data_IF_394068437449
#
_entry.id   IF_394068437449
#
_cell.length_a   1.000
_cell.length_b   1.000
_cell.length_c   1.000
_cell.angle_alpha   90.00
_cell.angle_beta   90.00
_cell.angle_gamma   90.00
#
_symmetry.space_group_name_H-M   'P 1'
#
loop_
_entity.id
_entity.type
_entity.pdbx_description
1 polymer ?
#
# COMPACT_ATOMS: atom_id res chain seq x y z
N UNK A 1 -59.66 -44.50 -18.54
CA UNK A 1 -60.50 -45.37 -17.44
C UNK A 1 -59.51 -44.24 -16.04
N UNK A 2 -60.19 -43.33 -15.59
CA UNK A 2 -61.10 -42.36 -14.70
C UNK A 2 -61.53 -43.75 -13.48
N UNK A 3 -61.02 -42.97 -11.94
CA UNK A 3 -61.86 -41.84 -11.73
C UNK A 3 -61.46 -41.39 -10.19
N UNK A 4 -61.31 -40.35 -9.86
CA UNK A 4 -61.77 -39.39 -8.68
C UNK A 4 -61.03 -39.36 -7.43
N UNK A 5 -61.39 -38.81 -7.07
CA UNK A 5 -61.31 -38.25 -5.56
C UNK A 5 -62.22 -38.12 -4.72
N UNK A 6 -62.74 -37.74 -3.62
CA UNK A 6 -62.55 -36.35 -2.68
C UNK A 6 -62.03 -36.46 -1.27
N UNK A 7 -61.58 -35.69 -1.06
CA UNK A 7 -61.57 -34.90 0.51
C UNK A 7 -61.82 -35.75 1.81
N UNK A 8 -60.91 -35.00 3.06
CA UNK A 8 -61.50 -35.40 4.14
C UNK A 8 -60.29 -35.57 5.59
N UNK A 9 -60.67 -34.05 5.75
CA UNK A 9 -59.48 -33.37 7.10
C UNK A 9 -59.39 -34.23 8.27
N UNK A 10 -58.41 -34.14 8.84
CA UNK A 10 -58.22 -34.09 10.45
C UNK A 10 -57.12 -34.27 11.12
N UNK A 11 -56.71 -32.96 11.68
CA UNK A 11 -55.05 -32.56 12.28
C UNK A 11 -55.99 -33.76 13.69
N UNK A 12 -54.45 -34.13 14.12
CA UNK A 12 -53.50 -34.77 15.44
C UNK A 12 -53.19 -33.49 15.99
N UNK A 13 -53.64 -33.28 17.57
CA UNK A 13 -53.36 -31.92 18.52
C UNK A 13 -51.51 -32.46 18.62
N UNK A 14 -50.97 -31.61 18.82
CA UNK A 14 -49.51 -31.49 19.25
C UNK A 14 -49.85 -31.47 21.12
N UNK A 15 -49.08 -33.18 21.88
CA UNK A 15 -49.07 -33.45 22.99
C UNK A 15 -47.82 -32.61 23.29
N UNK A 16 -48.42 -31.77 24.81
CA UNK A 16 -46.77 -30.78 25.58
C UNK A 16 -46.81 -32.00 26.36
N UNK A 17 -45.72 -32.38 26.02
CA UNK A 17 -44.55 -33.12 27.03
C UNK A 17 -43.40 -32.02 27.73
N UNK A 18 -44.63 -32.23 29.18
CA UNK A 18 -43.95 -31.32 30.12
C UNK A 18 -42.46 -31.86 30.54
N UNK A 19 -41.15 -31.36 30.39
CA UNK A 19 -40.00 -31.49 30.42
C UNK A 19 -39.80 -30.02 31.39
N UNK A 20 -39.65 -30.76 32.55
CA UNK A 20 -39.15 -29.82 33.67
C UNK A 20 -37.53 -29.90 33.62
N UNK A 21 -36.72 -28.66 33.23
CA UNK A 21 -35.09 -28.30 33.53
C UNK A 21 -35.13 -27.60 34.29
N UNK A 22 -34.40 -27.80 35.46
CA UNK A 22 -33.97 -26.37 36.18
C UNK A 22 -32.89 -25.33 35.55
N UNK A 23 -32.74 -23.96 35.93
CA UNK A 23 -31.48 -23.38 36.19
C UNK A 23 -30.75 -23.34 34.76
N UNK A 24 -31.11 -22.46 33.66
CA UNK A 24 -30.28 -21.40 32.99
C UNK A 24 -31.18 -20.37 32.34
N UNK A 25 -31.21 -19.40 32.55
CA UNK A 25 -31.10 -18.25 31.74
C UNK A 25 -30.45 -18.31 30.88
N UNK A 26 -31.07 -18.96 29.37
CA UNK A 26 -30.88 -18.20 28.14
C UNK A 26 -31.66 -17.11 28.21
N UNK A 27 -31.00 -15.71 28.39
CA UNK A 27 -31.58 -14.35 27.80
C UNK A 27 -32.04 -14.62 26.29
N UNK A 28 -32.63 -15.39 25.41
CA UNK A 28 -33.45 -15.39 24.53
C UNK A 28 -33.19 -13.52 23.87
N UNK A 29 -32.00 -12.92 23.14
CA UNK A 29 -32.35 -11.67 22.75
C UNK A 29 -33.39 -11.74 21.81
N UNK A 30 -33.97 -11.06 20.88
CA UNK A 30 -35.24 -10.97 20.36
C UNK A 30 -34.46 -9.84 19.28
N UNK A 31 -34.44 -11.11 18.00
CA UNK A 31 -34.12 -10.48 16.85
C UNK A 31 -35.14 -10.28 15.62
N UNK A 32 -36.13 -10.42 15.89
CA UNK A 32 -37.04 -10.24 15.22
C UNK A 32 -38.96 -9.92 16.02
N UNK A 33 -39.41 -8.70 16.19
CA UNK A 33 -40.47 -8.40 16.67
C UNK A 33 -41.58 -9.35 16.48
N UNK A 34 -41.74 -10.39 15.89
CA UNK A 34 -43.00 -11.35 15.58
C UNK A 34 -42.57 -12.47 15.92
N UNK A 35 -41.41 -12.66 16.92
CA UNK A 35 -41.54 -13.74 17.62
C UNK A 35 -41.91 -13.75 19.29
N UNK A 36 -42.62 -12.08 19.42
CA UNK A 36 -43.27 -12.59 20.68
C UNK A 36 -44.62 -11.27 20.39
N UNK A 37 -45.54 -12.31 19.78
CA UNK A 37 -47.00 -11.65 19.97
C UNK A 37 -47.59 -11.61 21.06
N UNK A 38 -47.57 -10.91 22.17
CA UNK A 38 -47.79 -10.87 23.35
C UNK A 38 -48.99 -9.61 22.71
N UNK A 39 -50.51 -9.86 22.59
CA UNK A 39 -51.32 -9.11 22.46
C UNK A 39 -51.25 -7.96 23.18
N UNK A 40 -51.20 -6.97 23.38
CA UNK A 40 -50.56 -5.56 24.70
C UNK A 40 -52.23 -5.15 24.16
N UNK A 41 -52.79 -5.23 25.71
CA UNK A 41 -54.46 -4.73 25.69
C UNK A 41 -53.89 -3.43 26.77
N UNK A 42 -54.29 -2.28 26.27
CA UNK A 42 -53.83 -1.46 27.39
C UNK A 42 -54.81 -1.25 28.82
N UNK A 43 -54.75 -1.01 29.84
CA UNK A 43 -55.53 -0.71 31.32
C UNK A 43 -56.42 0.01 30.91
N UNK A 44 -57.85 0.09 31.04
CA UNK A 44 -58.18 1.35 31.36
C UNK A 44 -59.10 1.41 32.04
N UNK A 45 -58.93 2.57 32.26
CA UNK A 45 -59.06 3.08 33.71
C UNK A 45 -60.47 3.82 33.73
N UNK A 46 -61.71 3.15 34.34
CA UNK A 46 -63.25 3.49 33.91
C UNK A 46 -63.39 3.94 35.45
N UNK A 47 -62.88 5.50 35.35
CA UNK A 47 -63.59 6.42 36.61
C UNK A 47 -64.71 6.68 36.00
N UNK A 48 -65.87 6.97 36.69
CA UNK A 48 -67.16 7.29 36.91
C UNK A 48 -67.25 8.87 36.75
N UNK A 49 -66.99 9.08 35.25
CA UNK A 49 -67.21 10.47 34.43
C UNK A 49 -66.88 10.54 32.92
N UNK A 50 -67.38 10.28 31.94
CA UNK A 50 -67.10 10.00 30.54
C UNK A 50 -66.66 11.62 30.33
N UNK A 51 -65.74 11.94 30.71
CA UNK A 51 -64.68 13.51 30.27
C UNK A 51 -63.58 13.00 30.03
N UNK A 52 -62.93 12.04 30.55
CA UNK A 52 -61.58 11.93 30.02
C UNK A 52 -60.48 10.36 30.00
N UNK A 53 -61.14 9.73 28.90
CA UNK A 53 -60.41 9.23 28.39
C UNK A 53 -59.03 9.20 28.02
N UNK A 54 -58.04 8.95 29.00
CA UNK A 54 -56.64 8.54 28.85
C UNK A 54 -56.04 6.97 28.99
N UNK A 55 -55.65 6.82 28.15
CA UNK A 55 -54.94 5.36 27.61
C UNK A 55 -53.68 5.22 28.61
N UNK A 56 -53.33 4.71 29.15
CA UNK A 56 -51.77 4.95 30.10
C UNK A 56 -51.21 3.37 29.46
N UNK A 57 -49.95 4.23 28.82
CA UNK A 57 -48.96 3.71 27.76
C UNK A 57 -47.98 2.90 28.97
N UNK A 58 -47.78 3.43 30.26
CA UNK A 58 -46.65 3.12 31.22
C UNK A 58 -46.10 2.18 31.68
N UNK A 59 -46.59 1.22 31.33
CA UNK A 59 -46.51 -0.44 31.49
C UNK A 59 -45.59 -0.62 30.22
N UNK A 60 -47.02 -0.53 29.15
CA UNK A 60 -46.17 -0.68 27.46
C UNK A 60 -45.23 -0.50 27.10
N UNK A 61 -44.30 1.22 27.85
CA UNK A 61 -43.36 1.35 27.92
C UNK A 61 -42.16 0.92 28.74
N UNK A 62 -42.91 0.67 29.86
CA UNK A 62 -41.88 0.36 30.72
C UNK A 62 -41.43 -1.51 30.50
N UNK A 63 -42.61 -2.59 29.51
CA UNK A 63 -42.05 -3.33 28.95
C UNK A 63 -41.21 -3.45 27.98
N UNK A 64 -41.63 -2.01 26.67
CA UNK A 64 -40.88 -1.81 25.94
C UNK A 64 -39.09 -1.59 26.23
N UNK A 65 -39.07 -0.86 27.66
CA UNK A 65 -37.75 -0.57 27.73
C UNK A 65 -36.65 -1.52 28.14
N UNK A 66 -37.87 -2.48 28.96
CA UNK A 66 -37.15 -3.43 29.40
C UNK A 66 -36.59 -5.04 28.71
N UNK A 67 -36.68 -4.76 27.11
CA UNK A 67 -36.56 -5.97 26.16
C UNK A 67 -34.92 -5.49 25.81
N UNK A 68 -34.26 -6.37 25.35
CA UNK A 68 -32.88 -6.56 25.00
C UNK A 68 -33.05 -6.74 23.75
N UNK A 69 -33.43 -6.17 22.61
CA UNK A 69 -32.98 -5.73 21.36
C UNK A 69 -31.72 -6.26 20.68
N UNK A 70 -31.35 -7.17 19.90
CA UNK A 70 -30.57 -7.02 19.43
C UNK A 70 -30.27 -5.78 18.57
N UNK A 71 -29.03 -5.22 18.66
CA UNK A 71 -28.61 -4.37 17.83
C UNK A 71 -27.39 -4.77 17.20
N UNK A 72 -27.18 -3.76 16.00
CA UNK A 72 -26.09 -3.71 15.03
C UNK A 72 -25.20 -3.67 15.88
N UNK A 73 -23.99 -4.60 15.75
CA UNK A 73 -22.54 -4.56 16.39
C UNK A 73 -22.01 -2.99 16.58
N UNK A 74 -21.17 -2.35 17.41
CA UNK A 74 -20.14 -1.44 17.27
C UNK A 74 -19.17 -1.59 16.04
N UNK A 75 -18.79 -0.44 15.54
CA UNK A 75 -17.74 0.04 14.71
C UNK A 75 -16.51 -0.70 14.79
N UNK A 76 -16.12 -1.62 14.33
CA UNK A 76 -14.53 -2.32 14.37
C UNK A 76 -13.53 -1.24 14.28
N UNK A 77 -12.48 -1.66 14.93
CA UNK A 77 -11.28 0.05 15.01
C UNK A 77 -10.30 -1.47 14.23
N UNK A 78 -9.71 -0.60 13.14
CA UNK A 78 -8.71 -0.67 12.55
C UNK A 78 -7.11 -0.52 13.47
N UNK A 79 -6.37 -1.63 13.83
CA UNK A 79 -4.93 -1.22 14.65
C UNK A 79 -4.00 -1.58 13.75
N UNK A 80 -3.60 -0.21 12.81
CA UNK A 80 -2.69 -0.06 12.15
C UNK A 80 -1.26 -0.49 12.26
N UNK A 81 -1.13 -0.12 13.55
CA UNK A 81 0.52 -0.43 14.38
C UNK A 81 0.64 -2.74 14.54
N UNK A 82 -0.85 -3.09 14.62
CA UNK A 82 -0.50 -4.58 13.95
C UNK A 82 -0.65 -4.77 12.73
N UNK A 83 -1.16 -4.04 11.75
CA UNK A 83 -0.98 -4.02 10.25
C UNK A 83 0.90 -4.47 9.73
N UNK A 84 0.33 -5.33 8.88
CA UNK A 84 1.81 -5.52 8.26
C UNK A 84 1.75 -5.44 6.52
N UNK A 85 2.68 -5.37 6.09
CA UNK A 85 3.08 -5.00 4.79
C UNK A 85 3.98 -5.70 4.02
N UNK A 86 3.91 -6.12 2.62
CA UNK A 86 4.95 -6.73 1.49
C UNK A 86 4.65 -5.97 0.52
N UNK A 87 5.26 -6.28 -0.41
CA UNK A 87 5.35 -5.64 -2.04
C UNK A 87 4.23 -6.10 -2.58
N UNK A 88 3.10 -7.07 -1.68
CA UNK A 88 1.96 -7.74 -2.81
C UNK A 88 1.07 -8.14 -1.70
N UNK A 89 1.18 -8.14 -0.42
CA UNK A 89 0.32 -8.09 0.66
C UNK A 89 0.22 -7.47 1.33
N UNK A 90 -0.88 -6.69 2.21
CA UNK A 90 -1.45 -6.51 3.59
C UNK A 90 -1.86 -7.10 4.51
N UNK A 91 -1.78 -7.63 5.34
CA UNK A 91 -2.64 -7.90 6.44
C UNK A 91 -2.87 -6.60 7.34
N UNK A 92 -4.61 -6.79 7.71
CA UNK A 92 -5.21 -5.84 8.02
C UNK A 92 -5.63 -6.66 9.59
N UNK A 93 -5.39 -5.71 10.99
CA UNK A 93 -6.06 -6.18 12.04
C UNK A 93 -6.84 -5.20 12.32
N UNK A 94 -7.62 -5.86 12.98
CA UNK A 94 -8.87 -4.93 13.74
C UNK A 94 -9.22 -5.58 15.17
N UNK A 95 -10.28 -4.93 16.20
CA UNK A 95 -10.45 -5.26 17.00
C UNK A 95 -12.34 -4.84 17.31
N UNK A 96 -12.93 -5.10 17.88
CA UNK A 96 -14.30 -5.28 18.36
C UNK A 96 -14.27 -5.00 19.54
N UNK A 97 -14.81 -4.33 20.09
CA UNK A 97 -15.43 -4.33 21.74
C UNK A 97 -16.37 -5.38 22.27
N UNK A 98 -16.91 -5.62 21.64
CA UNK A 98 -18.11 -6.58 21.80
C UNK A 98 -18.51 -7.92 20.52
N UNK A 99 -16.62 -8.66 21.01
CA UNK A 99 -16.46 -9.60 19.72
C UNK A 99 -18.01 -10.38 19.21
N UNK A 100 -18.87 -10.92 20.56
CA UNK A 100 -19.53 -11.85 21.06
C UNK A 100 -21.01 -11.21 19.98
N UNK A 101 -21.34 -9.92 19.78
CA UNK A 101 -22.21 -9.54 18.84
C UNK A 101 -21.85 -9.63 17.80
N UNK A 102 -20.64 -9.83 17.03
CA UNK A 102 -20.43 -10.05 15.37
C UNK A 102 -20.79 -11.40 15.21
N UNK A 103 -21.29 -11.09 14.34
CA UNK A 103 -21.48 -12.88 13.06
C UNK A 103 -20.63 -13.31 12.50
N UNK A 104 -20.12 -11.95 11.52
CA UNK A 104 -18.88 -11.88 10.62
C UNK A 104 -18.78 -10.39 10.23
N UNK A 105 -17.16 -10.86 9.85
CA UNK A 105 -16.80 -9.56 9.14
C UNK A 105 -17.06 -9.29 7.69
N UNK A 106 -16.52 -8.07 7.12
CA UNK A 106 -16.44 -8.12 5.99
C UNK A 106 -15.12 -6.46 5.39
N UNK A 107 -14.28 -7.70 4.61
CA UNK A 107 -13.24 -6.16 4.61
C UNK A 107 -12.88 -5.77 3.34
N UNK A 108 -13.33 -4.40 2.99
CA UNK A 108 -13.28 -3.83 2.16
C UNK A 108 -12.20 -3.04 1.55
N UNK A 109 -11.16 -2.98 0.36
CA UNK A 109 -10.75 -2.17 -0.09
C UNK A 109 -10.81 -1.28 -1.43
N UNK A 110 -9.67 -1.05 -1.44
CA UNK A 110 -9.51 0.22 -2.73
C UNK A 110 -7.99 0.69 -2.82
N UNK A 111 -8.10 0.96 -4.05
CA UNK A 111 -6.71 2.15 -4.18
C UNK A 111 -6.40 3.42 -3.87
N UNK A 112 -5.99 4.04 -3.23
CA UNK A 112 -6.14 5.65 -3.04
C UNK A 112 -5.33 6.73 -4.45
N UNK A 113 -6.55 6.82 -4.94
CA UNK A 113 -5.94 8.00 -5.73
C UNK A 113 -6.01 9.29 -5.08
N UNK A 114 -4.94 9.87 -5.33
CA UNK A 114 -4.85 10.92 -4.64
C UNK A 114 -5.59 12.59 -4.51
N UNK A 115 -6.20 12.42 -6.00
CA UNK A 115 -7.02 13.20 -6.41
C UNK A 115 -8.74 12.87 -5.88
N UNK A 116 -9.01 11.57 -5.39
CA UNK A 116 -10.36 11.62 -4.68
C UNK A 116 -11.33 11.63 -3.48
N UNK A 117 -12.02 12.84 -3.67
CA UNK A 117 -12.35 13.22 -1.94
C UNK A 117 -12.43 11.59 -1.58
N UNK A 118 -12.47 11.42 -0.70
CA UNK A 118 -12.78 10.15 0.51
C UNK A 118 -14.18 10.08 0.09
N UNK A 119 -15.32 11.39 0.39
CA UNK A 119 -16.63 10.87 -0.26
C UNK A 119 -16.86 10.35 -1.41
N UNK A 120 -16.46 10.78 -2.90
CA UNK A 120 -16.20 10.14 -3.85
C UNK A 120 -15.91 8.75 -4.20
N UNK A 121 -15.11 8.64 -3.09
CA UNK A 121 -14.77 6.71 -3.16
C UNK A 121 -15.83 6.02 -2.51
N UNK A 122 -16.32 6.74 -1.45
CA UNK A 122 -17.30 5.82 -0.77
C UNK A 122 -18.89 5.86 -1.54
N UNK A 123 -19.03 6.88 -2.20
CA UNK A 123 -20.07 6.50 -3.25
C UNK A 123 -20.01 5.76 -4.73
N UNK A 124 -19.03 5.80 -5.30
CA UNK A 124 -18.07 4.26 -6.02
C UNK A 124 -18.37 2.96 -5.71
N UNK A 125 -19.47 2.16 -5.27
CA UNK A 125 -19.79 1.32 -4.78
C UNK A 125 -19.17 0.16 -6.22
N UNK A 126 -18.85 0.56 -6.82
CA UNK A 126 -18.44 -0.37 -7.75
C UNK A 126 -16.82 -0.56 -8.09
N UNK A 127 -16.20 0.21 -7.12
CA UNK A 127 -14.73 0.24 -6.77
C UNK A 127 -14.07 -0.45 -6.45
N UNK A 128 -14.72 -1.10 -5.07
CA UNK A 128 -14.36 -1.70 -4.00
C UNK A 128 -14.22 -3.24 -3.99
N UNK A 129 -12.84 -3.70 -3.97
CA UNK A 129 -12.95 -4.69 -3.26
C UNK A 129 -13.36 -5.39 -2.43
N UNK A 130 -14.37 -6.54 -2.13
CA UNK A 130 -15.02 -7.21 -0.81
C UNK A 130 -14.30 -8.64 -0.92
N UNK A 131 -13.80 -8.91 0.89
CA UNK A 131 -13.78 -10.18 0.93
C UNK A 131 -14.92 -10.13 2.52
N UNK A 132 -15.93 -11.30 2.11
CA UNK A 132 -17.28 -11.62 2.57
C UNK A 132 -16.65 -12.68 3.83
N UNK A 133 -17.74 -12.26 5.19
CA UNK A 133 -17.53 -13.60 5.87
C UNK A 133 -16.43 -14.24 6.75
N UNK A 134 -15.55 -12.92 7.04
CA UNK A 134 -14.48 -13.24 7.44
C UNK A 134 -14.91 -13.32 9.30
N UNK A 135 -14.38 -14.68 10.20
CA UNK A 135 -14.84 -15.03 11.38
C UNK A 135 -13.38 -14.83 12.02
N UNK A 136 -12.19 -14.26 12.04
CA UNK A 136 -11.28 -13.67 12.38
C UNK A 136 -11.35 -12.60 12.57
N UNK A 137 -9.92 -11.94 13.08
CA UNK A 137 -9.93 -10.30 13.46
C UNK A 137 -8.90 -9.87 13.17
N UNK A 138 -8.44 -10.65 12.01
CA UNK A 138 -7.43 -9.70 10.70
C UNK A 138 -7.97 -10.74 9.69
N UNK A 139 -7.01 -10.10 8.28
CA UNK A 139 -7.44 -10.74 7.10
C UNK A 139 -5.90 -10.17 6.49
N UNK A 140 -5.38 -11.13 5.38
CA UNK A 140 -4.43 -11.35 4.76
C UNK A 140 -5.08 -11.06 3.20
N UNK A 141 -4.64 -9.54 2.60
CA UNK A 141 -5.11 -9.57 1.52
C UNK A 141 -4.00 -9.63 0.36
N UNK A 142 -4.13 -10.26 -0.74
CA UNK A 142 -2.53 -10.43 -1.71
C UNK A 142 -2.99 -10.02 -3.02
N UNK A 143 -1.96 -9.70 -3.97
CA UNK A 143 -1.91 -9.40 -5.36
C UNK A 143 -2.09 -8.03 -5.16
N UNK A 144 -1.95 -7.57 -4.38
CA UNK A 144 -1.82 -6.14 -4.11
C UNK A 144 -0.37 -5.53 -5.12
N UNK A 145 -0.97 -4.16 -5.86
CA UNK A 145 0.27 -3.32 -6.57
C UNK A 145 1.24 -2.69 -5.69
N UNK A 146 2.42 -2.98 -6.04
CA UNK A 146 3.34 -2.81 -4.93
C UNK A 146 3.62 -1.53 -4.92
N UNK A 147 4.72 -0.44 -3.85
CA UNK A 147 4.42 0.78 -3.75
C UNK A 147 2.70 1.41 -3.64
N UNK A 148 2.50 0.85 -3.28
CA UNK A 148 0.46 1.62 -3.75
C UNK A 148 0.20 1.60 -2.49
N UNK A 149 -0.71 2.92 -2.29
CA UNK A 149 -1.55 3.33 -1.02
C UNK A 149 -2.96 2.74 -1.73
N UNK A 150 -3.78 2.16 -0.38
CA UNK A 150 -4.64 1.32 -0.22
C UNK A 150 -5.32 1.85 0.91
N UNK A 151 -6.67 2.19 0.54
CA UNK A 151 -7.80 2.56 2.05
C UNK A 151 -8.35 0.88 2.27
N UNK A 152 -9.04 0.78 3.63
CA UNK A 152 -9.04 -0.32 4.12
C UNK A 152 -10.59 0.08 4.91
N UNK A 153 -11.69 -0.70 4.94
CA UNK A 153 -12.51 -0.30 5.64
C UNK A 153 -13.28 -1.94 6.06
N UNK A 154 -13.16 -2.44 7.99
CA UNK A 154 -14.01 -3.35 8.27
C UNK A 154 -14.77 -3.08 8.62
N UNK A 155 -15.96 -3.96 8.10
CA UNK A 155 -17.66 -4.27 8.20
C UNK A 155 -17.79 -5.30 9.51
N UNK A 156 -18.41 -4.54 10.92
CA UNK A 156 -18.79 -5.82 11.38
C UNK A 156 -20.54 -6.03 11.24
N UNK A 157 -20.83 -7.12 11.15
CA UNK A 157 -21.96 -7.58 10.87
C UNK A 157 -22.87 -8.89 11.77
N UNK A 158 -23.91 -8.99 12.03
CA UNK A 158 -24.51 -9.72 12.72
C UNK A 158 -26.35 -9.44 12.41
N UNK A 159 -27.29 -10.18 12.79
CA UNK A 159 -28.44 -10.43 12.76
C UNK A 159 -29.43 -8.50 12.43
N UNK A 160 -28.98 -8.27 13.45
CA UNK A 160 -29.92 -6.89 13.55
C UNK A 160 -29.04 -5.35 12.41
N UNK A 161 -27.95 -5.85 11.83
CA UNK A 161 -27.07 -5.17 11.05
C UNK A 161 -25.75 -5.47 10.57
N UNK A 162 -25.39 -3.78 10.29
CA UNK A 162 -23.32 -3.98 10.30
C UNK A 162 -23.46 -2.40 10.64
N UNK A 163 -22.27 -2.26 11.16
CA UNK A 163 -21.34 -0.93 11.26
C UNK A 163 -19.44 -1.01 10.42
N UNK A 164 -19.33 0.00 10.19
CA UNK A 164 -18.09 -0.19 9.18
C UNK A 164 -17.54 0.88 10.67
N UNK A 165 -15.58 0.71 10.32
CA UNK A 165 -14.64 1.02 10.99
C UNK A 165 -14.38 2.28 10.24
N UNK A 166 -13.36 3.19 10.68
CA UNK A 166 -13.16 4.08 10.00
C UNK A 166 -12.28 3.57 9.47
N UNK A 167 -11.60 4.59 7.87
CA UNK A 167 -10.60 4.26 6.70
C UNK A 167 -9.43 3.81 7.41
N UNK A 168 -8.94 2.73 7.41
CA UNK A 168 -7.34 2.88 7.43
C UNK A 168 -6.72 3.12 6.10
N UNK A 169 -5.32 3.31 6.31
CA UNK A 169 -4.63 3.81 4.73
C UNK A 169 -3.41 3.40 5.26
N UNK A 170 -3.33 2.20 4.22
CA UNK A 170 -2.26 0.96 4.13
C UNK A 170 -1.50 1.41 2.67
N UNK A 171 -0.05 1.20 2.73
CA UNK A 171 0.59 1.09 1.71
C UNK A 171 1.92 -0.38 1.59
N UNK A 172 1.50 -0.70 0.19
CA UNK A 172 2.09 -1.96 0.04
C UNK A 172 4.11 -1.39 0.00
N UNK A 173 4.77 -2.39 0.73
CA UNK A 173 6.44 -2.11 -0.10
C UNK A 173 6.81 -2.14 -1.20
N UNK A 174 7.62 -1.31 -1.86
CA UNK A 174 8.85 -1.40 -2.87
C UNK A 174 8.66 -2.49 -3.17
N UNK A 175 8.36 -2.71 -4.52
CA UNK A 175 8.90 -4.10 -5.69
C UNK A 175 10.08 -4.08 -5.34
N UNK A 176 10.78 -5.72 -4.91
CA UNK A 176 12.21 -6.26 -4.86
C UNK A 176 12.31 -6.39 -6.17
N UNK A 177 13.71 -6.34 -6.13
CA UNK A 177 14.39 -6.54 -7.46
C UNK A 177 15.67 -6.77 -7.24
N UNK A 178 16.71 -7.67 -8.45
CA UNK A 178 17.62 -7.63 -8.61
C UNK A 178 18.61 -7.28 -9.95
N UNK A 179 20.06 -7.43 -9.81
CA UNK A 179 20.26 -7.49 -11.17
C UNK A 179 20.17 -8.33 -11.96
N UNK A 180 19.64 -8.10 -13.14
CA UNK A 180 19.52 -9.22 -14.56
C UNK A 180 20.81 -9.89 -15.27
N UNK A 181 21.37 -10.65 -15.04
CA UNK A 181 22.60 -11.11 -15.44
C UNK A 181 23.34 -10.96 -17.40
N UNK A 182 21.58 -10.52 -17.84
CA UNK A 182 21.28 -10.82 -19.05
C UNK A 182 21.59 -9.19 -19.42
N UNK A 183 21.62 -8.92 -18.46
CA UNK A 183 21.54 -7.28 -19.04
C UNK A 183 22.52 -6.80 -18.71
N UNK A 184 23.58 -6.91 -18.33
CA UNK A 184 24.98 -6.75 -17.22
C UNK A 184 25.83 -6.84 -18.28
N UNK A 185 26.61 -5.75 -18.51
CA UNK A 185 28.01 -6.14 -19.26
C UNK A 185 28.72 -6.72 -18.79
N UNK A 186 29.69 -7.37 -19.94
CA UNK A 186 30.41 -8.79 -19.52
C UNK A 186 31.62 -8.95 -18.63
N UNK A 187 32.16 -7.86 -18.22
CA UNK A 187 33.16 -7.12 -17.40
C UNK A 187 32.85 -7.17 -16.01
N UNK A 188 31.40 -7.07 -16.05
CA UNK A 188 30.94 -7.23 -14.32
C UNK A 188 30.68 -8.49 -13.94
N UNK A 189 31.09 -8.59 -12.63
CA UNK A 189 30.74 -9.76 -11.75
C UNK A 189 29.71 -9.17 -10.97
N UNK A 190 28.28 -10.35 -11.19
CA UNK A 190 26.98 -9.93 -9.82
C UNK A 190 27.45 -11.22 -9.06
N UNK A 191 27.01 -10.50 -8.37
CA UNK A 191 27.28 -12.12 -7.22
C UNK A 191 25.93 -12.61 -7.31
N UNK A 192 25.87 -14.43 -6.44
CA UNK A 192 25.04 -14.96 -6.38
C UNK A 192 23.55 -14.59 -6.06
N UNK A 193 23.57 -13.53 -5.03
CA UNK A 193 22.33 -12.88 -4.75
C UNK A 193 21.79 -12.01 -5.48
N UNK A 194 22.19 -11.42 -7.02
CA UNK A 194 22.18 -10.62 -7.88
C UNK A 194 21.82 -9.47 -7.37
N UNK A 195 22.39 -8.72 -5.76
CA UNK A 195 22.51 -7.48 -5.16
C UNK A 195 23.58 -6.79 -5.26
N UNK A 196 24.30 -7.33 -5.21
CA UNK A 196 26.07 -6.91 -5.91
C UNK A 196 26.51 -7.11 -6.94
N UNK A 197 27.23 -5.52 -7.54
CA UNK A 197 28.29 -5.54 -8.65
C UNK A 197 29.45 -5.44 -8.20
N UNK A 198 30.75 -6.20 -8.79
CA UNK A 198 31.70 -5.58 -9.00
C UNK A 198 32.30 -5.73 -10.27
N UNK A 199 33.74 -4.97 -10.76
CA UNK A 199 34.14 -4.60 -11.96
C UNK A 199 34.85 -5.87 -11.82
N UNK A 200 35.06 -6.86 -13.08
CA UNK A 200 35.92 -8.16 -12.88
C UNK A 200 37.51 -7.26 -13.50
N UNK A 201 38.46 -6.95 -13.04
CA UNK A 201 40.10 -6.92 -12.71
C UNK A 201 40.90 -7.74 -13.08
N UNK A 202 40.24 -8.99 -13.44
CA UNK A 202 40.83 -10.20 -13.44
C UNK A 202 41.00 -10.25 -15.18
N UNK A 203 39.77 -9.36 -16.73
CA UNK A 203 39.80 -9.39 -17.43
C UNK A 203 41.58 -8.73 -17.96
N UNK A 204 41.85 -7.83 -16.98
CA UNK A 204 42.81 -6.80 -17.62
C UNK A 204 44.27 -7.51 -17.86
N UNK A 205 44.41 -8.72 -17.29
CA UNK A 205 45.60 -9.32 -16.94
C UNK A 205 46.04 -10.16 -17.89
N UNK A 206 44.68 -10.42 -19.03
CA UNK A 206 45.31 -11.07 -20.19
C UNK A 206 45.67 -10.10 -21.33
N UNK A 207 45.13 -8.60 -21.58
CA UNK A 207 45.79 -7.63 -22.57
C UNK A 207 46.99 -7.44 -22.58
N UNK A 208 48.43 -7.74 -23.66
CA UNK A 208 49.47 -6.79 -23.10
C UNK A 208 49.70 -5.78 -23.86
N UNK A 209 48.03 -5.34 -24.73
CA UNK A 209 48.47 -4.05 -25.13
C UNK A 209 47.50 -2.67 -24.19
N UNK A 210 47.86 -1.58 -23.83
CA UNK A 210 47.78 -0.54 -22.98
C UNK A 210 46.15 -0.58 -24.14
N UNK A 211 44.97 -0.75 -23.19
CA UNK A 211 43.79 -0.75 -23.64
C UNK A 211 44.27 1.53 -23.87
N UNK A 212 44.37 1.51 -25.16
CA UNK A 212 44.45 2.97 -25.45
C UNK A 212 43.01 3.30 -25.82
N UNK A 213 42.44 4.82 -24.97
CA UNK A 213 41.40 5.00 -25.05
C UNK A 213 40.58 5.07 -25.86
N UNK A 214 39.48 4.11 -25.86
CA UNK A 214 38.88 3.98 -26.68
C UNK A 214 37.32 4.30 -25.53
N UNK A 215 37.03 4.99 -26.31
CA UNK A 215 35.33 6.19 -25.67
C UNK A 215 34.63 5.11 -25.11
N UNK A 216 34.66 3.76 -24.88
CA UNK A 216 33.68 3.04 -24.59
C UNK A 216 33.04 2.58 -23.22
N UNK A 217 33.88 2.70 -22.32
CA UNK A 217 34.16 2.62 -20.84
C UNK A 217 32.51 2.17 -20.40
N UNK A 218 31.24 1.96 -20.57
CA UNK A 218 30.57 1.70 -19.39
C UNK A 218 30.21 0.27 -19.42
N UNK A 219 30.54 0.03 -17.95
CA UNK A 219 29.92 -1.14 -17.19
C UNK A 219 28.74 -0.99 -16.54
N UNK A 220 27.34 -1.14 -17.52
CA UNK A 220 26.45 -1.19 -17.22
C UNK A 220 25.63 -2.37 -16.92
N UNK A 221 24.47 -2.46 -15.67
CA UNK A 221 23.85 -3.26 -15.64
C UNK A 221 22.07 -2.65 -14.99
N UNK A 222 21.63 -3.66 -15.17
CA UNK A 222 19.96 -3.36 -15.16
C UNK A 222 18.85 -4.06 -13.87
N UNK A 223 18.07 -3.90 -13.60
CA UNK A 223 17.20 -4.51 -12.37
C UNK A 223 16.70 -5.75 -13.35
N UNK A 224 16.00 -6.87 -12.93
CA UNK A 224 14.74 -7.51 -13.47
C UNK A 224 13.53 -7.22 -13.35
N UNK A 225 13.09 -5.80 -12.86
CA UNK A 225 11.40 -5.67 -13.26
C UNK A 225 11.55 -4.54 -13.73
N UNK A 226 10.66 -4.35 -13.97
CA UNK A 226 9.99 -3.20 -15.03
C UNK A 226 8.77 -2.73 -14.19
N UNK A 227 8.64 -0.97 -13.31
CA UNK A 227 8.19 -0.56 -12.45
C UNK A 227 7.11 0.46 -13.64
N UNK A 228 5.75 0.83 -13.91
CA UNK A 228 4.91 1.35 -14.25
C UNK A 228 3.90 1.85 -13.35
N UNK A 229 3.80 1.82 -12.34
CA UNK A 229 2.86 2.19 -10.73
C UNK A 229 3.78 2.68 -9.84
N UNK A 230 2.87 2.82 -9.06
CA UNK A 230 3.06 3.21 -7.70
C UNK A 230 4.56 3.65 -6.98
N UNK A 231 4.79 4.00 -5.72
CA UNK A 231 6.03 4.54 -5.38
C UNK A 231 7.01 3.64 -4.80
N UNK A 232 7.72 3.52 -5.20
CA UNK A 232 9.04 2.61 -4.99
C UNK A 232 10.46 3.32 -4.60
N UNK A 233 10.97 2.44 -3.14
CA UNK A 233 12.20 3.23 -2.88
C UNK A 233 13.39 2.41 -2.84
N UNK A 234 14.57 2.10 -3.58
CA UNK A 234 16.02 1.78 -2.60
C UNK A 234 16.65 2.44 -2.80
N UNK A 235 17.90 1.65 -2.02
CA UNK A 235 19.28 2.64 -1.38
C UNK A 235 20.22 1.27 -2.31
N UNK A 236 21.22 2.30 -2.45
CA UNK A 236 22.71 1.83 -2.90
C UNK A 236 23.44 2.11 -2.02
N UNK A 237 24.72 1.16 -1.86
CA UNK A 237 25.76 1.16 -1.28
C UNK A 237 27.06 1.33 -1.92
N UNK A 238 27.07 2.26 -2.03
CA UNK A 238 28.44 2.86 -3.15
C UNK A 238 29.68 2.79 -2.71
N UNK A 239 29.86 2.38 -1.25
CA UNK A 239 31.28 2.34 -0.61
C UNK A 239 32.51 3.33 -1.03
N UNK A 240 33.32 2.64 -1.66
CA UNK A 240 34.42 3.73 -1.93
C UNK A 240 34.95 3.94 -3.74
N UNK A 241 33.66 3.70 -4.35
CA UNK A 241 33.40 3.85 -5.07
C UNK A 241 33.65 5.17 -5.68
N UNK A 242 34.42 5.38 -6.53
CA UNK A 242 34.20 7.51 -7.15
C UNK A 242 33.84 7.41 -8.61
N UNK A 243 33.64 6.38 -9.53
CA UNK A 243 32.98 6.57 -10.53
C UNK A 243 31.65 5.56 -10.92
N UNK A 244 30.38 6.04 -10.84
CA UNK A 244 29.42 5.17 -10.76
C UNK A 244 28.01 6.30 -11.42
N UNK A 245 27.01 5.61 -11.91
CA UNK A 245 25.80 5.82 -12.33
C UNK A 245 24.88 5.42 -11.98
N UNK A 246 23.83 6.29 -11.35
CA UNK A 246 22.20 5.27 -10.61
C UNK A 246 21.36 6.14 -10.86
N UNK A 247 19.87 5.03 -11.53
CA UNK A 247 19.01 5.89 -11.19
C UNK A 247 17.72 5.08 -12.24
N UNK A 248 17.29 5.41 -13.10
CA UNK A 248 16.48 4.33 -13.98
C UNK A 248 16.03 4.74 -15.37
N UNK A 249 15.79 3.88 -16.54
CA UNK A 249 16.11 3.73 -17.70
C UNK A 249 14.73 3.22 -18.26
N UNK A 250 14.23 3.24 -19.28
CA UNK A 250 13.64 2.67 -20.24
C UNK A 250 14.12 1.38 -21.09
N UNK A 251 13.69 0.14 -20.99
CA UNK A 251 14.34 -0.96 -21.46
C UNK A 251 14.86 -0.37 -23.27
N UNK A 252 14.48 0.54 -23.78
CA UNK A 252 14.67 1.12 -25.16
C UNK A 252 15.99 1.89 -24.89
N UNK A 253 16.39 2.25 -23.51
CA UNK A 253 17.84 3.17 -23.90
C UNK A 253 19.05 2.53 -24.06
N UNK A 254 19.67 2.64 -24.73
CA UNK A 254 20.78 2.79 -25.80
C UNK A 254 21.89 2.21 -24.97
N UNK A 255 22.26 0.66 -25.00
CA UNK A 255 23.31 0.04 -24.04
C UNK A 255 24.56 -0.14 -24.52
N UNK A 256 24.94 0.96 -25.48
CA UNK A 256 26.36 1.20 -26.11
C UNK A 256 26.90 2.61 -25.50
N UNK A 257 26.00 3.58 -24.98
CA UNK A 257 26.45 5.31 -24.18
C UNK A 257 25.85 4.62 -22.78
N UNK A 258 26.80 5.88 -22.14
CA UNK A 258 26.38 6.34 -21.24
C UNK A 258 25.37 6.67 -20.54
N UNK A 259 24.47 5.71 -19.29
CA UNK A 259 23.37 6.33 -19.13
C UNK A 259 22.95 7.92 -18.60
N UNK A 260 21.88 8.59 -18.66
CA UNK A 260 21.88 9.91 -18.74
C UNK A 260 22.19 10.70 -20.01
N UNK A 261 22.97 10.17 -21.29
CA UNK A 261 23.59 10.90 -22.14
C UNK A 261 22.12 11.01 -23.32
N UNK A 262 21.30 10.04 -22.76
CA UNK A 262 20.15 10.20 -23.82
C UNK A 262 18.52 10.35 -23.14
N UNK A 263 17.86 10.36 -23.83
CA UNK A 263 16.48 10.82 -23.33
C UNK A 263 15.83 9.72 -22.27
N UNK A 264 16.11 8.15 -22.74
CA UNK A 264 15.58 7.61 -21.97
C UNK A 264 16.09 6.88 -20.68
N UNK A 265 17.01 7.87 -20.09
CA UNK A 265 17.56 7.68 -18.68
C UNK A 265 18.04 8.85 -17.91
N UNK A 266 17.42 8.77 -16.69
CA UNK A 266 18.07 9.82 -15.56
C UNK A 266 18.44 9.42 -14.35
N UNK A 267 19.33 9.81 -13.95
CA UNK A 267 20.71 9.03 -13.01
C UNK A 267 21.07 9.92 -12.51
N UNK A 268 21.66 9.52 -11.26
CA UNK A 268 22.71 10.44 -9.96
C UNK A 268 23.85 9.56 -10.67
N UNK A 269 25.13 10.56 -10.67
CA UNK A 269 26.79 10.02 -10.80
C UNK A 269 27.14 10.91 -9.95
N UNK A 270 28.52 9.99 -9.83
CA UNK A 270 29.66 10.55 -8.89
C UNK A 270 30.63 10.44 -10.56
N UNK A 271 31.54 11.45 -10.69
CA UNK A 271 32.72 11.53 -11.19
C UNK A 271 33.83 11.79 -10.76
N UNK A 272 34.57 10.97 -10.04
CA UNK A 272 35.66 11.57 -8.79
C UNK A 272 35.10 11.80 -7.73
N UNK A 273 35.18 13.01 -7.22
CA UNK A 273 34.77 14.02 -6.23
C UNK A 273 33.83 14.96 -6.67
N UNK A 274 33.11 14.78 -8.01
CA UNK A 274 31.55 15.79 -9.08
C UNK A 274 30.81 14.68 -8.50
N UNK A 275 29.51 15.29 -8.08
CA UNK A 275 28.23 14.56 -8.12
C UNK A 275 27.67 15.73 -8.76
N UNK A 276 26.92 14.87 -9.83
CA UNK A 276 25.95 15.14 -11.06
C UNK A 276 25.14 14.69 -11.12
N UNK A 277 23.99 15.16 -11.55
CA UNK A 277 22.64 14.24 -12.00
C UNK A 277 22.69 14.66 -13.58
N UNK A 278 21.98 13.96 -14.07
CA UNK A 278 22.20 13.62 -15.55
C UNK A 278 20.87 12.89 -16.53
N UNK A 279 20.48 13.57 -17.52
CA UNK A 279 19.90 13.74 -18.36
C UNK A 279 19.81 13.76 -19.57
N UNK A 280 19.50 13.44 -20.67
CA UNK A 280 19.73 14.02 -21.98
C UNK A 280 21.23 14.61 -22.64
N UNK A 281 22.13 13.89 -22.43
CA UNK A 281 23.28 14.60 -22.52
C UNK A 281 23.34 15.67 -21.95
N UNK A 282 22.53 16.57 -20.38
CA UNK A 282 22.97 17.39 -19.64
C UNK A 282 22.86 17.14 -18.11
N UNK A 283 23.84 17.91 -17.56
CA UNK A 283 24.51 17.63 -16.51
C UNK A 283 24.38 18.50 -15.83
N UNK A 284 23.83 18.93 -14.38
CA UNK A 284 24.11 19.58 -13.20
C UNK A 284 24.53 18.87 -12.31
N UNK A 285 25.42 19.91 -11.54
CA UNK A 285 26.21 19.54 -10.28
C UNK A 285 25.23 19.74 -9.02
N UNK A 286 25.58 18.81 -8.32
CA UNK A 286 24.58 18.56 -7.25
C UNK A 286 25.89 18.62 -6.21
N UNK A 287 25.77 19.52 -4.80
CA UNK A 287 26.21 19.33 -3.86
C UNK A 287 25.98 18.57 -2.65
N UNK A 288 27.17 17.37 -2.30
CA UNK A 288 26.99 16.43 -1.48
C UNK A 288 28.43 16.16 -0.80
N UNK A 289 28.17 15.50 0.19
CA UNK A 289 28.95 15.54 1.08
C UNK A 289 29.78 14.44 0.68
N UNK A 290 31.51 14.66 0.43
CA UNK A 290 32.49 13.56 -0.56
C UNK A 290 32.42 11.99 -0.29
N UNK A 291 32.10 12.14 1.65
CA UNK A 291 32.29 10.71 2.42
C UNK A 291 30.75 10.12 2.09
N UNK A 292 29.60 10.34 1.18
CA UNK A 292 28.72 9.66 1.06
C UNK A 292 28.49 8.24 0.49
N UNK A 293 28.54 7.27 1.28
CA UNK A 293 28.24 6.34 0.88
C UNK A 293 27.21 5.19 0.41
N UNK A 294 26.10 6.19 0.57
CA UNK A 294 24.76 5.77 0.31
C UNK A 294 23.81 6.35 -0.78
N UNK A 295 23.09 6.07 -0.96
CA UNK A 295 22.32 7.00 -2.37
C UNK A 295 21.02 6.63 -1.77
N UNK A 296 19.73 7.25 -1.50
CA UNK A 296 18.21 6.49 -1.67
C UNK A 296 17.97 6.97 -2.89
N UNK A 297 17.48 5.89 -4.02
CA UNK A 297 16.12 6.76 -4.73
C UNK A 297 15.24 6.23 -4.53
N UNK A 298 14.11 7.19 -4.85
CA UNK A 298 12.53 7.17 -4.71
C UNK A 298 11.83 7.37 -6.09
N UNK A 299 11.39 6.49 -6.63
CA UNK A 299 10.32 6.54 -7.70
C UNK A 299 9.49 6.83 -7.70
N UNK A 300 8.32 7.66 -7.74
CA UNK A 300 7.56 8.01 -7.60
C UNK A 300 6.72 8.11 -9.29
N UNK A 301 6.20 6.79 -9.62
CA UNK A 301 6.16 6.45 -10.69
C UNK A 301 4.64 7.34 -11.04
N UNK A 302 3.76 7.28 -10.25
CA UNK A 302 2.19 7.75 -10.40
C UNK A 302 2.18 9.64 -10.15
N UNK A 303 3.16 10.09 -9.51
CA UNK A 303 3.35 11.09 -9.48
C UNK A 303 4.52 12.28 -10.18
N UNK A 304 5.12 11.21 -11.22
CA UNK A 304 5.55 11.63 -11.82
C UNK A 304 7.20 11.98 -11.76
N UNK A 305 7.87 11.85 -10.72
CA UNK A 305 8.94 12.31 -9.90
C UNK A 305 10.04 10.92 -9.55
N UNK A 306 10.98 11.32 -9.75
CA UNK A 306 12.78 10.55 -9.63
C UNK A 306 13.33 11.61 -8.70
N UNK A 307 13.27 10.52 -7.13
CA UNK A 307 13.85 12.02 -6.20
C UNK A 307 15.19 11.02 -5.81
N UNK A 308 15.91 11.85 -5.42
CA UNK A 308 17.74 11.23 -5.20
C UNK A 308 18.11 11.68 -3.55
N UNK A 309 18.53 11.19 -2.34
CA UNK A 309 18.73 11.23 -1.38
C UNK A 309 19.82 10.81 -0.49
N UNK A 310 20.67 11.23 -0.17
CA UNK A 310 21.47 10.70 1.05
C UNK A 310 20.71 10.69 2.25
N UNK A 311 20.41 9.01 2.36
CA UNK A 311 20.07 8.98 3.61
C UNK A 311 20.69 8.77 5.03
N UNK A 312 21.46 8.73 4.68
CA UNK A 312 22.60 8.99 6.05
C UNK A 312 22.19 10.32 6.74
N UNK A 313 21.83 11.56 5.92
CA UNK A 313 22.30 12.90 6.34
C UNK A 313 20.65 13.09 6.05
N UNK A 314 19.57 12.41 5.85
CA UNK A 314 18.24 12.68 5.40
C UNK A 314 17.75 13.75 4.55
N UNK A 315 19.14 14.30 4.15
CA UNK A 315 19.09 15.17 3.23
C UNK A 315 18.48 14.94 1.51
N UNK A 316 17.16 15.74 0.98
CA UNK A 316 17.35 15.53 -0.66
C UNK A 316 18.84 16.62 -1.57
N UNK A 317 18.99 15.95 -2.47
CA UNK A 317 19.74 15.96 -3.35
C UNK A 317 18.78 16.58 -4.72
N UNK A 318 18.27 15.83 -5.11
CA UNK A 318 17.84 16.17 -6.37
C UNK A 318 16.11 15.80 -6.60
N UNK A 319 15.44 15.95 -7.46
CA UNK A 319 14.46 15.33 -7.51
C UNK A 319 14.38 15.77 -9.41
N UNK A 320 14.00 14.68 -10.49
CA UNK A 320 14.37 14.64 -11.99
C UNK A 320 11.86 15.01 -12.24
N UNK A 321 11.38 15.64 -12.31
CA UNK A 321 10.16 15.77 -12.90
C UNK A 321 10.53 15.12 -14.33
N UNK A 322 9.38 13.93 -14.72
CA UNK A 322 9.63 13.06 -15.51
C UNK A 322 8.22 12.46 -15.88
N UNK A 323 7.54 12.64 -16.83
CA UNK A 323 5.85 12.17 -17.61
C UNK A 323 6.69 10.71 -18.27
N UNK A 324 6.48 10.08 -16.99
CA UNK A 324 7.18 8.48 -17.59
C UNK A 324 5.82 7.94 -18.55
N UNK A 325 6.76 7.40 -19.84
CA UNK A 325 5.15 7.09 -20.59
C UNK A 325 5.29 5.55 -20.80
N UNK A 326 6.35 5.13 -20.37
CA UNK A 326 6.70 3.15 -19.93
C UNK A 326 7.40 2.98 -19.09
N UNK A 327 6.95 1.47 -19.31
CA UNK A 327 7.46 0.94 -17.70
C UNK A 327 9.12 1.25 -17.58
N UNK A 328 9.75 1.97 -16.27
CA UNK A 328 11.36 1.79 -16.11
C UNK A 328 11.64 0.60 -15.30
N UNK A 329 12.86 0.94 -15.51
CA UNK A 329 13.82 -0.23 -14.60
C UNK A 329 14.97 0.36 -13.86
N UNK A 330 15.37 0.05 -12.44
CA UNK A 330 16.65 0.40 -12.34
C UNK A 330 17.55 0.24 -13.09
N UNK A 331 18.62 1.19 -12.99
CA UNK A 331 20.02 0.78 -13.76
C UNK A 331 21.12 1.65 -12.97
N UNK A 332 21.96 0.88 -13.49
CA UNK A 332 23.48 1.35 -12.36
C UNK A 332 24.73 0.74 -13.43
N UNK A 333 25.45 1.77 -13.42
CA UNK A 333 27.04 1.93 -13.87
C UNK A 333 28.11 2.02 -13.48
N UNK A 334 28.96 0.81 -13.43
CA UNK A 334 30.38 1.68 -12.70
C UNK A 334 31.57 1.53 -13.30
N UNK A 335 32.80 2.41 -12.73
CA UNK A 335 34.15 2.24 -13.28
C UNK A 335 35.35 1.54 -12.48
N UNK A 336 34.85 1.45 -11.31
CA UNK A 336 35.30 0.95 -10.45
C UNK A 336 35.05 0.18 -8.94
N UNK A 337 35.78 -0.42 -8.74
CA UNK A 337 35.24 -1.13 -7.69
C UNK A 337 33.68 -1.99 -7.41
N UNK A 338 32.78 -2.03 -6.05
CA UNK A 338 31.46 -2.57 -6.81
C UNK A 338 30.37 -1.45 -6.05
N UNK A 339 29.51 -2.05 -6.24
CA UNK A 339 27.92 -1.64 -5.79
C UNK A 339 26.96 -2.44 -4.95
N UNK A 340 26.49 -2.45 -4.35
CA UNK A 340 25.45 -3.48 -3.60
C UNK A 340 23.88 -2.16 -3.25
N UNK A 341 23.46 -2.99 -3.65
CA UNK A 341 21.39 -2.82 -3.81
C UNK A 341 20.94 -3.25 -2.72
N UNK A 342 19.81 -1.98 -2.02
CA UNK A 342 19.23 -2.71 -1.15
C UNK A 342 18.24 -2.25 -1.62
N UNK A 343 16.75 -3.42 -2.28
CA UNK A 343 15.56 -3.19 -2.53
C UNK A 343 14.50 -3.83 -2.24
N UNK A 344 13.14 -3.24 -1.94
CA UNK A 344 12.17 -3.72 -1.67
C UNK A 344 11.88 -2.96 -0.22
N UNK A 345 12.80 -2.12 -0.08
CA UNK A 345 12.68 -1.10 1.52
C UNK A 345 11.44 -0.27 1.04
N UNK A 346 11.09 0.11 2.54
CA UNK A 346 9.66 0.81 2.43
C UNK A 346 10.68 2.56 2.36
N UNK A 347 9.13 3.03 1.62
CA UNK A 347 10.14 4.63 1.50
C UNK A 347 10.04 5.24 3.13
N UNK A 348 11.38 5.94 3.42
CA UNK A 348 11.40 6.33 4.17
C UNK A 348 10.76 7.60 5.20
N UNK A 349 10.29 7.37 6.25
CA UNK A 349 8.78 8.62 7.28
C UNK A 349 9.72 9.91 6.71
N UNK A 350 10.99 10.24 6.55
CA UNK A 350 10.74 11.75 6.68
C UNK A 350 11.05 11.95 5.00
N UNK A 351 10.51 11.17 3.87
CA UNK A 351 10.06 11.17 2.82
C UNK A 351 8.47 11.37 2.35
N UNK A 352 7.63 11.47 3.37
CA UNK A 352 6.29 11.36 3.47
C UNK A 352 6.20 12.63 4.17
N UNK A 353 6.76 13.78 4.82
CA UNK A 353 6.39 14.82 5.07
C UNK A 353 7.55 16.11 5.12
N UNK A 354 7.43 16.47 3.76
CA UNK A 354 8.47 17.81 3.61
C UNK A 354 8.33 19.00 4.45
N UNK A 355 7.52 19.58 5.23
CA UNK A 355 7.26 20.68 5.72
C UNK A 355 7.99 21.23 6.72
N UNK A 356 9.01 20.78 7.01
CA UNK A 356 10.30 20.92 8.02
C UNK A 356 11.42 21.57 7.13
N UNK A 357 12.03 21.18 5.89
CA UNK A 357 13.11 21.39 5.51
C UNK A 357 13.27 22.92 4.64
N UNK A 358 11.95 23.67 4.53
CA UNK A 358 11.73 24.72 4.02
C UNK A 358 12.28 26.23 5.15
N UNK A 359 13.40 25.64 5.63
CA UNK A 359 14.63 27.02 6.04
C UNK A 359 15.48 26.73 6.38
N UNK A 360 16.20 26.90 4.78
CA UNK A 360 17.44 28.25 4.54
C UNK A 360 17.80 28.22 2.92
N UNK A 361 16.87 28.15 1.91
CA UNK A 361 17.61 28.48 0.75
C UNK A 361 16.73 29.24 0.04
N UNK A 362 17.11 30.53 -0.36
CA UNK A 362 16.70 32.01 -0.78
C UNK A 362 17.19 31.56 -2.36
N UNK A 363 15.62 32.28 -3.20
CA UNK A 363 15.30 31.59 -4.66
C UNK A 363 17.06 32.95 -4.76
N UNK A 364 17.83 31.81 -5.80
CA UNK A 364 19.03 32.62 -6.54
C UNK A 364 18.32 32.14 -8.51
N UNK A 365 18.17 33.01 -8.99
CA UNK A 365 17.79 32.61 -10.93
C UNK A 365 18.88 32.05 -11.22
N UNK A 366 18.26 31.20 -12.31
CA UNK A 366 18.59 30.41 -13.39
C UNK A 366 19.95 30.98 -14.04
N UNK A 367 21.42 29.98 -14.29
CA UNK A 367 22.51 30.06 -15.15
C UNK A 367 22.41 28.63 -15.62
N UNK A 368 21.91 28.86 -16.93
CA UNK A 368 22.09 28.06 -18.02
C UNK A 368 24.08 28.60 -18.32
N UNK A 369 24.91 28.25 -17.99
CA UNK A 369 26.17 28.26 -18.12
C UNK A 369 25.69 27.14 -19.36
N UNK A 370 26.21 27.29 -20.54
CA UNK A 370 27.23 26.32 -21.54
C UNK A 370 28.42 26.94 -21.18
N UNK A 371 29.29 25.29 -20.97
CA UNK A 371 30.68 25.62 -20.70
C UNK A 371 31.32 24.15 -20.98
N UNK A 372 31.25 24.21 -22.47
CA UNK A 372 32.17 22.92 -22.50
C UNK A 372 33.40 22.35 -21.55
N UNK A 373 33.95 21.44 -21.26
CA UNK A 373 34.77 20.54 -21.10
C UNK A 373 34.57 18.73 -20.92
N UNK A 374 34.64 18.82 -21.65
CA UNK A 374 34.96 17.00 -21.83
C UNK A 374 35.62 16.49 -20.75
N UNK A 375 35.73 15.61 -19.71
CA UNK A 375 36.52 14.76 -19.07
C UNK A 375 36.32 13.52 -19.69
N UNK A 376 37.93 13.58 -20.09
CA UNK A 376 38.76 12.45 -20.79
C UNK A 376 39.02 11.14 -19.52
#
# INVERSE_FOLDING_TARGET
VADLAPAGSREPGAERTLMRMDGLFFSFRVAMATASSQVLIPDINFNDAFENFALDFSREKKLLEGLDYLTAPNPPSVREELCTASHDTITVHWISEDEFSVSSYELQYTIFTGQANFISLYNSMDSWMIVPNIKQNHYTVHGLQSGTRYIFLVKAINQAGSRNSEPARLKTNSQPFKLDPKMAHKKLKISNDGLQMEKDESSLKKSHTPERFSGTGCYGAAGNVFIDSGCHYWEVVVGSSTWYAIGVAYKSAPKNEWIGKNSSSWVFSRCNNNFVVRHNNKEMLVEVHPQMKRLGVLLDYDNNALSFYDPANSLHLHTFEVSFILPVCPTFTIWNKSLMILSGLPAPDFIDYPEQQECNCRPQESPYVSGMKACH
#
